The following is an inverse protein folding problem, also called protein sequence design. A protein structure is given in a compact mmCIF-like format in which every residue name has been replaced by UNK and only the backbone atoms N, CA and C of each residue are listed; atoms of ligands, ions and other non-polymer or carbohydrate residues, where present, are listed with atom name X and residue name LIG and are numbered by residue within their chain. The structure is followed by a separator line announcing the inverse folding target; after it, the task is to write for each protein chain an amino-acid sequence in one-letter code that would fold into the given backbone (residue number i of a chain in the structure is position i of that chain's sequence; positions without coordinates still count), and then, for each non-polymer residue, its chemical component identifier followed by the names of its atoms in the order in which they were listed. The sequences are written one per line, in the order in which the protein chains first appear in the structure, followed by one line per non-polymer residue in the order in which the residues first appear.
data_IF_499299768760
#
_entry.id   IF_499299768760
#
_cell.length_a   1.000
_cell.length_b   1.000
_cell.length_c   1.000
_cell.angle_alpha   90.00
_cell.angle_beta   90.00
_cell.angle_gamma   90.00
#
_symmetry.space_group_name_H-M   'P 1'
#
loop_
_entity.id
_entity.type
_entity.pdbx_description
1 polymer ?
#
# COMPACT_ATOMS: atom_id res chain seq x y z
N UNK A 1 26.99 5.32 41.65
CA UNK A 1 27.38 5.72 40.05
C UNK A 1 26.95 4.54 39.44
N UNK A 2 26.42 4.96 38.14
CA UNK A 2 26.30 4.12 37.20
C UNK A 2 27.41 4.41 36.26
N UNK A 3 28.23 3.44 35.77
CA UNK A 3 29.01 3.74 34.95
C UNK A 3 28.75 3.78 33.54
N UNK A 4 29.49 4.66 33.15
CA UNK A 4 29.34 5.38 31.60
C UNK A 4 28.61 4.32 30.55
N UNK A 5 29.38 3.36 30.59
CA UNK A 5 29.52 1.85 29.77
C UNK A 5 28.44 1.48 29.41
N UNK A 6 27.25 1.55 30.55
CA UNK A 6 25.53 1.09 30.26
C UNK A 6 25.09 1.81 29.02
N UNK A 7 25.36 3.30 29.36
CA UNK A 7 24.61 4.37 28.40
C UNK A 7 25.15 4.73 27.14
N UNK A 8 26.54 3.71 26.68
CA UNK A 8 27.33 3.40 25.51
C UNK A 8 26.19 3.02 24.73
N UNK A 9 26.16 1.49 25.48
CA UNK A 9 25.46 0.26 25.05
C UNK A 9 23.89 0.43 24.45
N UNK A 10 23.12 1.03 25.70
CA UNK A 10 22.21 1.18 25.26
C UNK A 10 21.97 2.70 24.45
N UNK A 11 22.58 3.22 23.81
CA UNK A 11 22.69 4.36 22.61
C UNK A 11 22.82 3.66 20.89
N UNK A 12 23.78 2.53 21.22
CA UNK A 12 23.98 1.61 20.34
C UNK A 12 23.18 0.79 19.96
N UNK A 13 22.37 0.08 20.87
CA UNK A 13 20.76 -0.55 20.62
C UNK A 13 20.09 -0.20 20.20
N UNK A 14 19.89 1.27 20.76
CA UNK A 14 19.07 2.42 19.84
C UNK A 14 18.99 2.55 18.67
N UNK A 15 20.51 2.71 17.87
CA UNK A 15 21.25 3.19 16.22
C UNK A 15 20.54 2.07 15.99
N UNK A 16 21.03 1.01 16.47
CA UNK A 16 20.68 -0.10 15.45
C UNK A 16 19.27 -0.59 14.92
N UNK A 17 18.66 -0.22 15.81
CA UNK A 17 17.27 -0.65 15.19
C UNK A 17 16.40 0.70 14.26
N UNK A 18 16.75 1.47 14.36
CA UNK A 18 16.35 2.40 13.77
C UNK A 18 16.74 2.18 11.76
N UNK A 19 18.06 1.29 11.03
CA UNK A 19 18.28 0.75 9.86
C UNK A 19 17.59 -0.41 9.80
N UNK A 20 16.69 -1.45 11.04
CA UNK A 20 16.39 -2.40 10.25
C UNK A 20 15.22 -2.74 9.54
N UNK A 21 14.51 -1.40 9.27
CA UNK A 21 13.10 -0.77 8.49
C UNK A 21 13.20 -0.80 7.00
N UNK A 22 14.85 -0.95 6.77
CA UNK A 22 14.84 -0.97 4.85
C UNK A 22 14.42 -2.37 4.63
N UNK A 23 13.18 -2.88 4.04
CA UNK A 23 13.45 -3.95 3.26
C UNK A 23 14.51 -3.98 2.23
N UNK A 24 15.20 -5.01 2.17
CA UNK A 24 16.15 -5.18 1.00
C UNK A 24 15.62 -5.46 -0.31
N UNK A 25 14.98 -4.12 -0.99
CA UNK A 25 14.07 -4.53 -2.11
C UNK A 25 15.22 -5.81 -2.91
N UNK A 26 14.44 -6.98 -3.19
CA UNK A 26 14.89 -8.34 -4.06
C UNK A 26 14.59 -7.16 -5.76
N UNK A 27 15.48 -6.18 -6.03
CA UNK A 27 15.60 -5.41 -7.23
C UNK A 27 15.93 -6.80 -8.04
N UNK A 28 15.23 -7.22 -8.61
CA UNK A 28 15.63 -7.86 -10.17
C UNK A 28 15.95 -6.58 -11.05
N UNK A 29 17.33 -6.82 -11.57
CA UNK A 29 17.55 -5.63 -12.59
C UNK A 29 16.01 -4.97 -14.01
N UNK A 30 15.67 -4.29 -13.05
CA UNK A 30 14.37 -3.69 -14.36
C UNK A 30 13.55 -2.59 -12.98
N UNK A 31 13.78 -1.25 -13.80
CA UNK A 31 12.90 -0.20 -13.29
C UNK A 31 12.64 0.28 -12.06
N UNK A 32 13.56 0.96 -11.60
CA UNK A 32 14.00 1.48 -10.30
C UNK A 32 12.65 2.06 -9.77
N UNK A 33 11.74 2.44 -10.85
CA UNK A 33 10.41 3.04 -10.18
C UNK A 33 9.34 2.41 -9.84
N UNK A 34 9.07 0.83 -10.28
CA UNK A 34 8.22 -0.31 -9.92
C UNK A 34 8.78 -0.97 -8.33
N UNK A 35 10.39 -0.62 -8.26
CA UNK A 35 10.83 -1.30 -6.83
C UNK A 35 10.42 0.29 -5.59
N UNK A 36 10.63 1.35 -6.57
CA UNK A 36 10.19 2.61 -5.48
C UNK A 36 8.42 2.46 -5.44
N UNK A 37 7.93 2.11 -5.91
CA UNK A 37 6.38 2.04 -5.46
C UNK A 37 6.18 0.28 -4.73
N UNK A 38 6.53 -0.42 -5.02
CA UNK A 38 6.37 -1.20 -4.14
C UNK A 38 7.23 -1.21 -2.84
N UNK A 39 8.21 -0.91 -2.54
CA UNK A 39 8.53 -0.16 -1.24
C UNK A 39 7.45 0.64 -0.46
N UNK A 40 6.88 1.40 -1.63
CA UNK A 40 6.20 2.36 -0.89
C UNK A 40 5.08 1.76 -0.34
N UNK A 41 3.93 1.19 -1.56
CA UNK A 41 2.83 0.42 -1.05
C UNK A 41 3.22 -0.24 -0.30
N UNK A 42 3.80 -0.71 0.73
CA UNK A 42 4.43 -1.72 1.69
C UNK A 42 4.02 -0.67 2.97
N UNK A 43 4.52 0.29 2.74
CA UNK A 43 4.86 1.33 3.61
C UNK A 43 3.36 2.16 4.08
N UNK A 44 2.98 2.55 2.86
CA UNK A 44 1.54 3.18 2.72
C UNK A 44 0.04 2.24 3.33
N UNK A 45 0.30 0.84 2.86
CA UNK A 45 -0.82 -0.09 3.33
C UNK A 45 -0.40 -0.89 4.78
N UNK A 46 0.74 -0.37 5.77
CA UNK A 46 1.21 -1.18 6.72
C UNK A 46 1.28 -1.85 7.00
N UNK A 47 2.27 -3.05 5.87
CA UNK A 47 2.83 -4.20 5.70
C UNK A 47 4.19 -4.42 5.67
N UNK A 48 4.94 -5.05 6.14
CA UNK A 48 6.39 -5.12 5.50
C UNK A 48 6.85 -5.73 4.26
N UNK A 49 5.88 -6.14 3.51
CA UNK A 49 5.87 -6.41 2.32
C UNK A 49 4.61 -6.47 1.34
N UNK A 50 4.27 -6.51 0.12
CA UNK A 50 3.90 -6.33 -0.59
C UNK A 50 3.34 -7.57 -1.94
N UNK A 51 2.86 -8.53 -2.68
CA UNK A 51 3.33 -9.58 -3.29
C UNK A 51 3.52 -8.20 -4.88
N UNK A 52 4.67 -8.97 -5.26
CA UNK A 52 4.69 -8.03 -6.40
C UNK A 52 4.02 -8.71 -8.02
N UNK A 53 4.08 -9.70 -7.85
CA UNK A 53 2.77 -10.21 -8.67
C UNK A 53 1.86 -9.52 -9.10
N UNK A 54 0.70 -9.18 -7.66
CA UNK A 54 0.23 -8.03 -7.56
C UNK A 54 0.20 -6.91 -7.47
N UNK A 55 1.59 -6.24 -7.64
CA UNK A 55 1.99 -5.07 -7.36
C UNK A 55 2.06 -4.60 -8.96
N UNK A 56 2.44 -5.45 -9.76
CA UNK A 56 2.67 -5.27 -11.59
C UNK A 56 1.69 -4.65 -12.06
N UNK A 57 0.67 -5.25 -12.33
CA UNK A 57 -0.40 -5.07 -12.60
C UNK A 57 -0.86 -3.72 -12.21
N UNK A 58 -0.74 -3.27 -11.02
CA UNK A 58 -1.26 -2.27 -10.26
C UNK A 58 -0.53 -0.77 -11.11
N UNK A 59 0.95 -1.34 -10.79
CA UNK A 59 1.92 -0.29 -11.46
C UNK A 59 1.78 -0.17 -12.90
N UNK A 60 2.06 -0.70 -13.36
CA UNK A 60 1.54 -0.65 -15.08
C UNK A 60 0.09 0.12 -15.63
N UNK A 61 -0.69 -0.27 -14.64
CA UNK A 61 -2.23 0.93 -15.22
C UNK A 61 -1.90 2.26 -14.66
N UNK A 62 -1.31 2.65 -13.67
CA UNK A 62 -0.95 3.88 -13.24
C UNK A 62 0.43 4.29 -13.82
N UNK A 63 0.95 4.45 -14.54
CA UNK A 63 1.92 4.13 -15.39
C UNK A 63 1.36 4.48 -16.83
N UNK A 64 -0.14 3.94 -17.45
CA UNK A 64 -0.66 3.62 -18.57
C UNK A 64 -1.59 4.90 -18.29
N UNK A 65 -1.79 5.19 -17.02
CA UNK A 65 -2.87 6.71 -16.54
C UNK A 65 -1.85 8.11 -16.93
N UNK A 66 -0.63 8.13 -16.08
CA UNK A 66 0.07 9.07 -16.08
C UNK A 66 1.81 8.77 -16.37
N UNK A 67 2.51 8.91 -17.20
CA UNK A 67 3.69 8.53 -18.03
C UNK A 67 5.19 8.99 -16.65
N UNK A 68 4.44 9.85 -15.92
CA UNK A 68 5.73 10.28 -15.05
C UNK A 68 5.60 9.83 -13.50
N UNK A 69 4.56 8.66 -13.68
CA UNK A 69 4.17 7.85 -11.98
C UNK A 69 5.35 7.35 -11.82
N UNK A 70 5.95 6.68 -12.31
CA UNK A 70 7.65 6.17 -11.60
C UNK A 70 8.17 6.97 -11.18
N UNK A 71 8.18 8.47 -11.69
CA UNK A 71 9.19 9.42 -11.30
C UNK A 71 8.78 9.62 -9.89
N UNK A 72 7.40 10.48 -9.74
CA UNK A 72 6.49 10.77 -8.32
C UNK A 72 6.60 9.60 -7.41
N UNK A 73 6.51 8.19 -7.38
CA UNK A 73 7.03 7.17 -6.63
C UNK A 73 8.65 7.61 -5.90
N UNK A 74 9.56 7.59 -7.04
CA UNK A 74 11.11 7.89 -6.39
C UNK A 74 11.10 8.97 -5.70
N UNK A 75 10.24 10.28 -6.17
CA UNK A 75 10.31 11.28 -5.51
C UNK A 75 9.77 11.14 -4.16
N UNK A 76 8.54 10.79 -3.98
CA UNK A 76 8.14 10.55 -2.22
C UNK A 76 8.61 9.77 -1.82
N UNK A 77 9.07 8.40 -2.10
CA UNK A 77 9.57 7.74 -1.40
C UNK A 77 11.40 8.32 -0.30
N UNK A 78 11.59 9.31 -1.86
CA UNK A 78 12.94 10.01 -1.39
C UNK A 78 12.60 11.23 -0.14
N UNK A 79 11.20 12.09 -0.33
CA UNK A 79 11.32 12.73 0.71
C UNK A 79 11.10 12.51 1.77
N UNK A 80 9.65 11.27 1.95
CA UNK A 80 9.97 9.97 3.48
C UNK A 80 11.09 9.91 3.83
N UNK A 81 12.00 9.14 3.22
CA UNK A 81 13.60 8.95 3.83
C UNK A 81 13.87 10.60 4.33
N UNK A 82 14.32 10.98 3.02
CA UNK A 82 15.15 12.31 3.92
C UNK A 82 14.07 13.23 5.01
N UNK A 83 13.08 12.89 5.16
CA UNK A 83 12.86 13.73 6.41
C UNK A 83 12.43 12.90 7.21
N UNK A 84 12.43 11.36 7.36
CA UNK A 84 11.89 10.38 8.39
C UNK A 84 10.26 10.92 8.86
N UNK A 85 9.63 10.97 7.34
CA UNK A 85 8.28 11.38 7.56
C UNK A 85 7.51 9.93 8.14
N UNK A 86 6.68 10.06 9.63
CA UNK A 86 5.84 8.98 9.60
C UNK A 86 4.66 8.46 8.84
N UNK A 87 4.61 7.19 8.24
CA UNK A 87 3.48 7.19 7.04
C UNK A 87 1.98 7.25 7.63
N UNK A 88 1.83 7.42 9.22
CA UNK A 88 0.58 7.72 9.48
C UNK A 88 0.48 9.35 9.58
N UNK A 89 1.23 10.16 9.63
CA UNK A 89 1.19 11.61 9.41
C UNK A 89 1.43 12.00 8.16
N UNK A 90 2.30 11.49 7.40
CA UNK A 90 2.50 11.42 5.55
C UNK A 90 1.15 12.21 5.41
N UNK A 91 -0.05 12.11 5.30
CA UNK A 91 -1.03 12.67 4.13
C UNK A 91 -1.02 13.67 4.67
N UNK A 92 -1.57 13.90 6.14
CA UNK A 92 -1.61 15.27 6.28
C UNK A 92 -0.81 16.55 6.14
N UNK A 93 0.88 15.71 6.55
CA UNK A 93 1.78 16.79 5.77
C UNK A 93 2.01 17.06 4.53
N UNK A 94 1.48 16.33 3.76
CA UNK A 94 1.61 16.48 2.18
C UNK A 94 1.06 17.77 2.09
N UNK A 95 -0.85 16.96 2.29
CA UNK A 95 -1.62 18.05 1.94
C UNK A 95 -1.63 19.26 2.90
N UNK A 96 -1.51 19.91 3.87
CA UNK A 96 -0.59 20.97 4.51
C UNK A 96 0.43 21.99 3.97
N UNK A 97 1.18 20.96 2.90
CA UNK A 97 2.12 21.92 2.47
C UNK A 97 1.82 21.94 0.82
N UNK A 98 0.01 21.45 0.57
CA UNK A 98 0.07 21.94 -1.09
C UNK A 98 0.88 20.92 -1.91
N UNK A 99 1.21 19.65 -1.23
CA UNK A 99 2.55 18.90 -2.37
C UNK A 99 1.81 18.35 -3.56
N UNK A 100 2.48 18.45 -4.57
CA UNK A 100 1.54 18.00 -5.62
C UNK A 100 1.90 16.06 -6.13
N UNK A 101 2.81 15.85 -4.41
CA UNK A 101 2.41 14.59 -4.41
C UNK A 101 1.82 13.98 -3.66
N UNK A 102 0.52 15.09 -3.03
CA UNK A 102 0.03 14.33 -2.07
C UNK A 102 -1.51 14.05 -2.44
N UNK A 103 -2.08 13.39 -3.94
CA UNK A 103 -2.87 12.61 -4.23
C UNK A 103 -1.99 11.29 -4.53
N UNK A 104 -1.19 11.10 -4.12
CA UNK A 104 -0.20 9.66 -4.56
C UNK A 104 -0.51 8.70 -3.53
N UNK A 105 -0.32 9.26 -2.75
CA UNK A 105 -0.33 8.03 -1.21
C UNK A 105 -1.95 7.50 -1.40
N UNK A 106 -3.11 8.22 -1.16
CA UNK A 106 -4.35 7.93 -1.37
C UNK A 106 -4.35 7.08 -2.74
N UNK A 107 -4.03 7.31 -3.72
CA UNK A 107 -4.14 6.49 -4.82
C UNK A 107 -3.31 5.42 -5.03
N UNK A 108 -2.19 4.88 -4.68
CA UNK A 108 -1.49 3.65 -4.88
C UNK A 108 -2.55 2.69 -3.08
N UNK A 109 -2.74 3.66 -2.02
CA UNK A 109 -3.45 2.87 -0.89
C UNK A 109 -4.70 2.43 -1.29
N UNK A 110 -5.69 2.74 -2.01
CA UNK A 110 -6.87 2.63 -2.86
C UNK A 110 -6.47 1.61 -3.33
N UNK A 111 -5.84 1.53 -4.70
CA UNK A 111 -5.57 0.74 -5.48
C UNK A 111 -5.27 -1.18 -4.83
N UNK A 112 -4.50 -0.96 -4.11
CA UNK A 112 -4.27 -2.19 -2.81
C UNK A 112 -5.40 -2.85 -2.29
N UNK A 113 -6.02 -1.50 -1.35
CA UNK A 113 -6.98 -2.19 -0.66
C UNK A 113 -8.22 -2.48 -1.73
N UNK A 114 -8.62 -1.67 -2.61
CA UNK A 114 -10.02 -1.91 -3.67
C UNK A 114 -9.72 -2.83 -4.61
N UNK A 115 -8.62 -2.88 -5.30
CA UNK A 115 -7.56 -3.17 -6.64
C UNK A 115 -8.68 -2.50 -7.71
N UNK A 116 -8.74 -1.32 -7.32
CA UNK A 116 -8.96 -0.40 -8.45
C UNK A 116 -8.02 0.64 -8.96
N UNK A 117 -7.47 1.36 -9.86
CA UNK A 117 -6.70 2.23 -10.55
C UNK A 117 -7.71 2.80 -11.28
N UNK A 118 -7.99 4.03 -10.99
CA UNK A 118 -8.67 5.70 -11.64
C UNK A 118 -9.62 5.47 -10.84
N UNK A 119 -10.68 6.46 -11.67
CA UNK A 119 -12.00 6.69 -11.69
C UNK A 119 -12.61 7.08 -12.48
N UNK A 120 -14.52 6.91 -11.93
CA UNK A 120 -15.28 7.33 -13.18
C UNK A 120 -15.14 6.24 -13.90
N UNK A 121 -15.26 6.86 -15.75
CA UNK A 121 -15.38 6.18 -16.57
C UNK A 121 -13.61 5.27 -17.04
N UNK A 122 -12.62 5.91 -16.69
CA UNK A 122 -11.32 5.38 -16.76
C UNK A 122 -10.78 4.04 -15.30
N UNK A 123 -11.93 4.02 -14.28
CA UNK A 123 -11.66 3.29 -13.14
C UNK A 123 -11.39 1.50 -14.36
N UNK A 124 -10.36 1.07 -13.46
CA UNK A 124 -10.12 -0.35 -13.62
C UNK A 124 -9.39 -0.89 -12.26
N UNK A 125 -10.42 -2.48 -12.53
CA UNK A 125 -10.61 -3.02 -11.38
C UNK A 125 -9.12 -4.26 -11.92
N UNK A 126 -8.38 -4.39 -11.26
CA UNK A 126 -7.14 -5.01 -11.47
C UNK A 126 -7.18 -6.38 -10.33
N UNK A 127 -7.88 -5.83 -9.20
CA UNK A 127 -7.76 -7.29 -8.31
C UNK A 127 -9.07 -7.39 -7.83
N UNK A 128 -9.57 -8.59 -7.14
CA UNK A 128 -11.17 -8.21 -6.28
C UNK A 128 -10.75 -9.62 -5.47
N UNK A 129 -10.20 -10.58 -5.65
CA UNK A 129 -10.16 -11.94 -4.52
C UNK A 129 -9.03 -11.03 -3.76
N UNK A 130 -7.47 -10.82 -4.07
CA UNK A 130 -6.42 -10.16 -3.89
C UNK A 130 -6.41 -9.21 -3.22
N UNK A 131 -7.42 -8.00 -3.78
CA UNK A 131 -8.02 -6.78 -2.86
C UNK A 131 -7.34 -7.13 -1.80
N UNK A 132 -6.91 -5.78 -0.79
CA UNK A 132 -6.41 -6.13 0.72
C UNK A 132 -7.57 -6.05 1.68
N UNK A 133 -8.49 -5.30 1.23
CA UNK A 133 -9.76 -5.63 1.80
C UNK A 133 -10.60 -7.10 1.88
N UNK A 134 -10.54 -7.39 0.59
CA UNK A 134 -10.94 -8.69 0.93
C UNK A 134 -10.33 -9.85 1.26
N UNK A 135 -9.15 -10.06 1.52
CA UNK A 135 -8.33 -10.42 2.53
C UNK A 135 -8.27 -10.55 3.56
N UNK A 136 -8.51 -9.26 4.32
CA UNK A 136 -8.71 -9.03 5.41
C UNK A 136 -9.82 -9.70 6.02
N UNK A 137 -11.18 -9.58 5.32
CA UNK A 137 -12.17 -10.20 6.05
C UNK A 137 -12.56 -12.03 5.15
N UNK A 138 -11.48 -12.78 4.73
CA UNK A 138 -11.32 -13.60 4.03
C UNK A 138 -11.51 -14.88 4.99
N UNK A 139 -11.76 -14.71 5.92
CA UNK A 139 -11.89 -15.57 7.24
C UNK A 139 -13.51 -15.50 7.26
N UNK A 140 -13.88 -14.49 6.98
CA UNK A 140 -15.52 -14.35 7.39
C UNK A 140 -16.30 -14.54 6.19
N UNK A 141 -16.01 -13.05 4.91
CA UNK A 141 -16.18 -13.47 3.65
C UNK A 141 -15.58 -13.68 2.68
N UNK A 142 -16.04 -15.16 1.89
CA UNK A 142 -15.02 -15.05 0.57
C UNK A 142 -15.92 -14.44 -0.91
N UNK A 143 -15.07 -13.67 -1.72
CA UNK A 143 -15.63 -13.16 -2.70
C UNK A 143 -15.47 -14.76 -3.54
N UNK A 144 -16.20 -15.06 -4.62
CA UNK A 144 -17.90 -14.34 -4.93
C UNK A 144 -18.37 -14.93 -3.95
N UNK A 145 -18.51 -15.39 -3.28
CA UNK A 145 -19.55 -16.38 -2.24
C UNK A 145 -20.76 -15.21 -2.01
N UNK A 146 -20.79 -14.11 -1.93
CA UNK A 146 -21.56 -13.18 -1.65
C UNK A 146 -23.01 -12.69 -2.36
N UNK A 147 -22.75 -13.99 -3.07
CA UNK A 147 -24.09 -14.43 -3.71
C UNK A 147 -24.57 -15.86 -4.07
N UNK A 148 -25.06 -16.25 -2.49
CA UNK A 148 -25.09 -17.61 -2.52
C UNK A 148 -26.92 -18.34 -3.08
N UNK A 149 -26.62 -19.12 -3.76
CA UNK A 149 -27.44 -19.55 -4.60
C UNK A 149 -27.91 -19.27 -6.18
N UNK A 150 -28.71 -19.73 -7.03
CA UNK A 150 -28.59 -19.59 -8.11
C UNK A 150 -28.73 -18.05 -8.41
N UNK A 151 -28.66 -18.11 -9.95
CA UNK A 151 -29.25 -16.84 -10.41
C UNK A 151 -30.48 -16.25 -10.37
N UNK A 152 -30.58 -15.29 -9.66
CA UNK A 152 -31.77 -13.79 -9.65
C UNK A 152 -31.87 -14.71 -7.55
N UNK A 153 -31.59 -15.49 -7.32
CA UNK A 153 -32.03 -16.17 -5.64
C UNK A 153 -32.09 -14.93 -5.04
N UNK A 154 -31.17 -13.56 -5.23
CA UNK A 154 -31.15 -12.22 -4.04
C UNK A 154 -32.72 -12.07 -4.10
N UNK A 155 -33.36 -11.74 -5.63
CA UNK A 155 -34.57 -11.28 -5.52
C UNK A 155 -35.79 -12.08 -4.74
N UNK A 156 -35.82 -12.81 -4.49
CA UNK A 156 -36.31 -13.58 -3.38
C UNK A 156 -36.42 -13.25 -1.65
N UNK A 157 -37.93 -12.77 -1.70
CA UNK A 157 -37.63 -12.62 0.15
C UNK A 157 -36.73 -13.40 1.12
N UNK A 158 -36.38 -12.75 1.83
CA UNK A 158 -35.84 -13.82 2.77
C UNK A 158 -37.05 -14.26 3.36
N UNK A 159 -36.62 -15.69 3.65
CA UNK A 159 -37.73 -16.34 4.17
C UNK A 159 -37.72 -16.30 5.65
N UNK A 160 -38.43 -15.36 6.00
CA UNK A 160 -38.36 -15.94 8.00
C UNK A 160 -38.79 -17.26 8.32
N UNK A 161 -38.36 -17.94 8.73
CA UNK A 161 -37.99 -19.21 9.23
C UNK A 161 -38.11 -18.53 11.02
N UNK A 162 -39.73 -18.42 11.35
CA UNK A 162 -40.11 -18.20 12.95
C UNK A 162 -39.64 -19.31 13.35
#
# INVERSE_FOLDING_TARGET
MPSPTRRLLLKAVLAGYATAWLPTAWAAPGDAGQAAFLDLSALLVGRSYVDPAQGKPLFEAFKAQAGDFPNRCLALLAQIQARQLDPATLQRVLDAEASPLAALPRQVARAWLQGVVGSGTKARCLAYETALNAQMVGDVLRPPSYAYGAYGSWASAERSDA
#
